data_IF_050808811475
#
_entry.id   IF_050808811475
#
_cell.length_a   1.000
_cell.length_b   1.000
_cell.length_c   1.000
_cell.angle_alpha   90.00
_cell.angle_beta   90.00
_cell.angle_gamma   90.00
#
_symmetry.space_group_name_H-M   'P 1'
#
loop_
_entity.id
_entity.type
_entity.pdbx_description
1 polymer ?
#
# COMPACT_ATOMS: atom_id res chain seq x y z
N UNK A 1 -21.50 -44.53 10.29
CA UNK A 1 -20.36 -43.80 10.58
C UNK A 1 -18.87 -44.21 10.69
N UNK A 2 -18.12 -44.56 9.15
CA UNK A 2 -17.96 -43.27 7.90
C UNK A 2 -16.80 -42.64 8.68
N UNK A 3 -15.66 -42.99 8.33
CA UNK A 3 -14.68 -43.06 6.83
C UNK A 3 -13.87 -43.85 6.83
N UNK A 4 -13.68 -44.68 5.44
CA UNK A 4 -12.36 -45.50 5.47
C UNK A 4 -11.46 -44.89 4.52
N UNK A 5 -9.92 -45.28 4.54
CA UNK A 5 -9.18 -45.06 3.56
C UNK A 5 -7.88 -44.25 3.85
N UNK A 6 -7.07 -44.69 4.26
CA UNK A 6 -5.65 -45.41 4.06
C UNK A 6 -5.31 -44.50 3.14
N UNK A 7 -4.02 -43.54 3.61
CA UNK A 7 -2.72 -43.71 2.38
C UNK A 7 -2.22 -43.81 0.95
N UNK A 8 -1.93 -43.18 0.31
CA UNK A 8 -0.03 -43.65 -0.21
C UNK A 8 0.46 -43.34 -1.58
N UNK A 9 1.02 -42.27 -1.53
CA UNK A 9 1.53 -42.06 -3.18
C UNK A 9 1.46 -42.82 -4.15
N UNK A 10 1.06 -42.64 -5.04
CA UNK A 10 1.39 -43.05 -6.55
C UNK A 10 0.08 -42.44 -7.62
N UNK A 11 0.31 -42.09 -8.46
CA UNK A 11 1.25 -42.53 -9.88
C UNK A 11 1.31 -41.61 -10.72
N UNK A 12 2.28 -40.98 -11.37
CA UNK A 12 2.25 -40.09 -12.44
C UNK A 12 1.96 -40.50 -13.82
N UNK A 13 0.27 -39.93 -14.03
CA UNK A 13 -0.21 -39.69 -15.68
C UNK A 13 0.47 -38.88 -16.35
N UNK A 14 0.89 -39.25 -16.72
CA UNK A 14 1.59 -38.41 -18.52
C UNK A 14 0.30 -38.27 -19.36
N UNK A 15 -0.26 -37.28 -19.07
CA UNK A 15 -1.30 -36.72 -19.97
C UNK A 15 -0.66 -35.77 -20.83
N UNK A 16 -0.54 -35.76 -22.16
CA UNK A 16 -0.24 -34.45 -23.13
C UNK A 16 -1.56 -33.56 -23.40
N UNK A 17 -1.69 -32.70 -22.58
CA UNK A 17 -1.88 -31.37 -22.21
C UNK A 17 -1.20 -30.19 -22.67
N UNK A 18 -0.85 -30.17 -23.56
CA UNK A 18 0.03 -28.58 -24.26
C UNK A 18 -0.51 -27.09 -23.59
N UNK A 19 -0.70 -27.16 -22.02
CA UNK A 19 -1.01 -25.99 -21.79
C UNK A 19 0.54 -25.09 -21.60
N UNK A 20 -0.18 -24.39 -22.74
CA UNK A 20 1.15 -23.31 -22.97
C UNK A 20 0.75 -22.18 -22.10
N UNK A 21 1.54 -22.03 -21.13
CA UNK A 21 2.03 -21.18 -20.05
C UNK A 21 1.78 -19.56 -20.64
N UNK A 22 0.87 -18.82 -20.69
CA UNK A 22 1.03 -17.63 -21.13
C UNK A 22 2.19 -16.82 -20.72
N UNK A 23 2.84 -16.66 -21.47
CA UNK A 23 4.30 -15.50 -21.46
C UNK A 23 3.80 -14.48 -20.09
N UNK A 24 4.60 -14.46 -19.26
CA UNK A 24 4.20 -13.93 -17.72
C UNK A 24 3.83 -12.11 -18.43
N UNK A 25 2.68 -12.06 -18.48
CA UNK A 25 1.63 -10.94 -18.62
C UNK A 25 2.58 -9.60 -18.29
N UNK A 26 3.76 -8.59 -18.59
CA UNK A 26 4.12 -7.68 -18.23
C UNK A 26 3.08 -6.78 -18.10
N UNK A 27 2.57 -6.29 -16.96
CA UNK A 27 1.76 -5.81 -16.29
C UNK A 27 2.17 -4.05 -16.75
N UNK A 28 2.59 -3.54 -17.48
CA UNK A 28 2.42 -1.88 -17.33
C UNK A 28 1.69 -1.55 -16.87
N UNK A 29 2.34 -0.59 -15.71
CA UNK A 29 1.74 0.24 -14.49
C UNK A 29 1.22 1.55 -15.30
N UNK A 30 0.08 1.92 -15.82
CA UNK A 30 -0.06 3.06 -16.52
C UNK A 30 0.74 4.56 -15.41
N UNK A 31 2.22 4.46 -16.14
CA UNK A 31 2.86 5.57 -15.96
C UNK A 31 2.36 7.35 -16.13
N UNK A 32 0.85 7.57 -15.67
CA UNK A 32 0.02 8.71 -16.20
C UNK A 32 -1.09 9.43 -15.20
N UNK A 33 -0.41 9.51 -13.58
CA UNK A 33 -0.95 9.92 -13.14
C UNK A 33 -0.11 10.89 -12.59
N UNK A 34 -0.05 12.47 -13.13
CA UNK A 34 1.00 13.32 -12.20
C UNK A 34 0.52 14.00 -10.97
N UNK A 35 0.30 13.04 -10.34
CA UNK A 35 -0.08 13.29 -8.68
C UNK A 35 0.77 14.17 -7.96
N UNK A 36 0.23 15.29 -7.00
CA UNK A 36 0.95 16.16 -6.47
C UNK A 36 2.03 15.90 -5.73
N UNK A 37 3.04 16.24 -5.56
CA UNK A 37 3.78 15.75 -4.12
C UNK A 37 2.88 15.59 -2.81
N UNK A 38 3.50 14.42 -2.30
CA UNK A 38 2.60 14.10 -0.84
C UNK A 38 3.08 14.41 0.39
N UNK A 39 2.93 15.25 1.24
CA UNK A 39 3.98 15.56 2.26
C UNK A 39 3.86 15.08 3.26
N UNK A 40 4.47 14.21 3.58
CA UNK A 40 5.16 13.00 4.73
C UNK A 40 6.37 13.61 5.54
N UNK A 41 5.91 13.75 6.69
CA UNK A 41 5.58 13.95 8.19
C UNK A 41 6.65 12.63 8.58
N UNK A 42 8.30 12.66 9.41
CA UNK A 42 8.46 11.51 10.04
C UNK A 42 8.58 12.07 11.52
N UNK A 43 7.68 11.63 12.50
CA UNK A 43 8.16 11.43 13.71
C UNK A 43 8.07 10.35 14.35
N UNK A 44 9.26 10.35 15.36
CA UNK A 44 9.13 9.07 16.26
C UNK A 44 9.63 7.63 15.45
N UNK A 45 10.17 7.52 13.77
CA UNK A 45 9.91 5.78 13.40
C UNK A 45 8.66 6.17 12.65
N UNK A 46 7.31 7.09 12.95
CA UNK A 46 6.09 7.09 12.00
C UNK A 46 5.91 7.66 10.74
N UNK A 47 5.37 7.33 9.94
CA UNK A 47 5.46 8.55 8.43
C UNK A 47 3.47 9.13 8.46
N UNK A 48 3.56 10.38 8.83
CA UNK A 48 2.47 10.84 9.42
C UNK A 48 2.11 11.92 8.09
N UNK A 49 0.95 11.73 7.38
CA UNK A 49 0.57 12.66 6.61
C UNK A 49 -0.64 13.26 7.34
N UNK A 50 -0.87 14.72 7.47
CA UNK A 50 -1.55 15.90 8.27
C UNK A 50 -2.94 16.21 7.18
N UNK A 51 -2.48 16.29 5.60
CA UNK A 51 -3.05 16.90 4.57
C UNK A 51 -4.18 15.82 4.25
N UNK A 52 -5.83 15.97 4.32
CA UNK A 52 -6.79 14.78 4.34
C UNK A 52 -6.71 14.91 2.88
N UNK A 53 -6.06 16.18 1.66
CA UNK A 53 -6.56 15.62 0.35
C UNK A 53 -4.97 14.74 0.07
N UNK A 54 -3.84 14.82 0.67
CA UNK A 54 -2.81 13.85 0.41
C UNK A 54 -3.25 12.23 0.52
N UNK A 55 -4.12 12.32 1.57
CA UNK A 55 -4.31 10.96 2.44
C UNK A 55 -5.48 10.47 0.87
N UNK A 56 -6.55 10.85 0.80
CA UNK A 56 -7.39 10.84 -0.03
C UNK A 56 -6.56 10.37 -1.58
N UNK A 57 -5.73 11.10 -2.00
CA UNK A 57 -5.18 11.29 -3.02
C UNK A 57 -4.51 9.35 -3.14
N UNK A 58 -3.86 9.03 -2.00
CA UNK A 58 -3.40 7.74 -1.49
C UNK A 58 -4.74 6.84 -1.73
N UNK A 59 -5.42 7.16 -1.28
CA UNK A 59 -6.77 6.21 -1.01
C UNK A 59 -6.80 5.69 -2.86
N UNK A 60 -7.11 6.63 -3.03
CA UNK A 60 -7.94 6.66 -4.49
C UNK A 60 -7.17 6.37 -5.74
N UNK A 61 -6.08 6.81 -6.07
CA UNK A 61 -5.29 6.80 -6.93
C UNK A 61 -4.00 5.61 -6.55
N UNK A 62 -3.60 5.45 -5.36
CA UNK A 62 -2.57 4.26 -4.78
C UNK A 62 -3.33 3.37 -4.20
N UNK A 63 -4.31 2.93 -3.82
CA UNK A 63 -4.59 2.14 -3.28
C UNK A 63 -4.08 1.92 -1.62
N UNK A 64 -3.22 3.03 -1.52
CA UNK A 64 -2.75 2.89 0.14
C UNK A 64 -3.75 3.73 1.42
N UNK A 65 -3.78 2.80 2.19
CA UNK A 65 -4.83 3.19 3.06
C UNK A 65 -4.32 3.36 4.29
N UNK A 66 -4.31 4.89 5.15
CA UNK A 66 -3.57 4.70 6.27
C UNK A 66 -4.47 4.58 7.25
N UNK A 67 -3.76 4.85 8.55
CA UNK A 67 -4.16 4.22 10.09
C UNK A 67 -5.00 5.77 10.70
N UNK A 68 -5.97 6.27 11.13
CA UNK A 68 -6.15 7.37 11.34
C UNK A 68 -5.78 7.47 12.94
N UNK A 69 -5.04 8.61 12.92
CA UNK A 69 -4.38 8.61 14.25
C UNK A 69 -5.12 10.30 14.60
N UNK A 70 -4.64 10.08 16.24
CA UNK A 70 -5.22 11.42 16.72
C UNK A 70 -4.51 12.32 16.64
N UNK A 71 -4.50 13.49 17.24
CA UNK A 71 -3.59 14.79 17.32
C UNK A 71 -2.97 14.85 17.68
N UNK A 72 -1.61 15.12 17.36
CA UNK A 72 -0.42 15.27 17.74
C UNK A 72 -0.36 16.54 18.95
N UNK A 73 0.01 16.69 19.84
CA UNK A 73 -0.31 17.99 21.22
C UNK A 73 0.54 19.11 20.73
N UNK A 74 1.84 18.67 20.17
CA UNK A 74 2.91 19.68 19.81
C UNK A 74 2.44 20.23 18.56
N UNK A 75 1.26 19.92 17.84
CA UNK A 75 1.25 20.72 16.54
C UNK A 75 -0.38 20.37 16.20
N UNK A 76 -0.78 21.46 16.91
CA UNK A 76 -2.61 21.89 16.95
C UNK A 76 -2.83 22.19 15.39
N UNK A 77 -3.79 21.10 15.29
CA UNK A 77 -4.45 21.09 13.96
C UNK A 77 -5.72 20.95 14.04
N UNK A 78 -6.56 21.62 13.12
CA UNK A 78 -7.76 22.25 13.80
C UNK A 78 -8.56 20.91 12.32
N UNK A 79 -9.16 20.10 13.24
CA UNK A 79 -9.67 18.77 12.58
C UNK A 79 -11.11 18.88 12.08
N UNK A 80 -11.72 20.32 12.01
CA UNK A 80 -13.07 20.40 11.35
C UNK A 80 -12.68 20.92 10.04
N UNK A 81 -11.23 21.36 10.13
CA UNK A 81 -10.58 21.71 8.75
C UNK A 81 -10.09 20.65 7.48
N UNK A 82 -9.27 20.14 8.38
CA UNK A 82 -8.02 19.00 8.22
C UNK A 82 -7.97 17.87 8.03
N UNK A 83 -9.64 17.31 8.65
CA UNK A 83 -9.66 16.20 9.25
C UNK A 83 -8.73 15.49 10.26
N UNK A 84 -8.59 13.75 10.80
CA UNK A 84 -7.49 13.67 11.48
C UNK A 84 -5.98 13.50 10.52
N UNK A 85 -5.07 12.98 11.58
CA UNK A 85 -3.69 12.79 10.52
C UNK A 85 -3.59 11.13 10.50
N UNK A 86 -3.25 11.03 9.14
CA UNK A 86 -2.75 9.37 8.90
C UNK A 86 -1.75 9.17 8.89
N UNK A 87 -1.68 7.61 9.68
CA UNK A 87 -0.43 7.22 9.68
C UNK A 87 -0.03 6.03 9.10
N UNK A 88 0.92 5.56 8.51
CA UNK A 88 1.19 4.68 7.38
C UNK A 88 2.32 4.29 8.09
N UNK A 89 2.70 2.84 7.39
CA UNK A 89 3.66 1.83 7.48
C UNK A 89 4.87 2.37 6.34
N UNK A 90 6.28 1.45 7.09
CA UNK A 90 7.54 1.97 5.84
C UNK A 90 6.76 1.63 4.87
N UNK A 91 6.61 0.11 4.67
CA UNK A 91 5.75 -0.50 3.76
C UNK A 91 5.19 0.27 2.10
N UNK A 92 4.52 0.45 3.09
CA UNK A 92 3.20 2.06 2.08
C UNK A 92 4.03 2.99 1.60
N UNK A 93 5.08 3.77 2.37
CA UNK A 93 5.90 4.76 1.95
C UNK A 93 7.05 4.61 0.68
N UNK A 94 7.73 3.23 1.15
CA UNK A 94 8.36 2.91 0.13
C UNK A 94 7.98 2.61 -1.50
N UNK A 95 6.56 1.66 -1.26
CA UNK A 95 5.91 1.88 -2.63
C UNK A 95 5.55 3.36 -3.23
N UNK A 96 5.18 3.97 -2.57
CA UNK A 96 5.07 6.17 -2.91
C UNK A 96 6.83 6.42 -3.19
N UNK A 97 7.96 5.56 -3.03
CA UNK A 97 9.03 5.82 -3.27
C UNK A 97 9.16 5.37 -4.55
N UNK A 98 9.06 4.52 -5.08
CA UNK A 98 9.38 3.33 -6.26
C UNK A 98 8.26 4.37 -7.48
N UNK A 99 7.11 5.26 -6.90
CA UNK A 99 6.49 5.90 -7.56
C UNK A 99 7.10 7.05 -8.29
N UNK A 100 8.26 7.43 -7.50
CA UNK A 100 8.46 9.04 -7.17
C UNK A 100 7.82 10.06 -7.22
N UNK A 101 6.62 9.65 -6.32
CA UNK A 101 5.48 11.00 -5.76
C UNK A 101 5.64 11.47 -4.39
N UNK A 102 6.79 11.59 -3.60
CA UNK A 102 6.72 12.57 -1.93
C UNK A 102 7.72 13.64 -2.06
N UNK A 103 7.76 14.08 -1.13
CA UNK A 103 8.63 15.34 -0.28
C UNK A 103 8.45 14.97 0.52
N UNK A 104 10.35 15.05 1.29
CA UNK A 104 10.31 14.07 2.95
C UNK A 104 10.21 15.81 3.65
N UNK A 105 9.53 16.10 4.64
CA UNK A 105 9.68 16.81 5.60
C UNK A 105 10.27 16.46 6.81
N UNK A 106 12.02 17.00 6.82
CA UNK A 106 12.64 16.81 8.51
C UNK A 106 12.45 17.97 9.18
N UNK A 107 11.75 18.12 10.26
CA UNK A 107 11.50 18.83 11.51
C UNK A 107 12.86 18.51 12.47
N UNK A 108 13.46 18.91 12.72
CA UNK A 108 14.52 19.06 13.56
C UNK A 108 14.18 19.68 14.97
#
# INVERSE_FOLDING_TARGET
>A
MDVDESSSLTEISNESGNELLSPPTLVEFPSSATMSPIDIEISNGHFIIYRIEHAQTLLEECRIVGEVVGVCPDKPMDPLRNGPPYMFMPEQVSVLLEYGKFLFFFFA
#
